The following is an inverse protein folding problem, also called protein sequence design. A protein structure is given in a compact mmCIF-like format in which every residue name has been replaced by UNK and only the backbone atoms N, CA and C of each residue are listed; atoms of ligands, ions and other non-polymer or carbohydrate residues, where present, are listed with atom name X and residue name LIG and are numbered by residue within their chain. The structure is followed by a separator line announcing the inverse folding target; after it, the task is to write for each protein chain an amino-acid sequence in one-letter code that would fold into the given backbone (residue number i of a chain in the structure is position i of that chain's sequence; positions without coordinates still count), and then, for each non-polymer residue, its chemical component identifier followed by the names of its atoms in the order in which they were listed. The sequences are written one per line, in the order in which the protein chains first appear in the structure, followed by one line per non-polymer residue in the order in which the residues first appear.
data_IF_443626170544
#
_entry.id   IF_443626170544
#
_cell.length_a   1.000
_cell.length_b   1.000
_cell.length_c   1.000
_cell.angle_alpha   90.00
_cell.angle_beta   90.00
_cell.angle_gamma   90.00
#
_symmetry.space_group_name_H-M   'P 1'
#
loop_
_entity.id
_entity.type
_entity.pdbx_description
1 polymer ?
#
# COMPACT_ATOMS: atom_id res chain seq x y z
N UNK A 1 10.83 -24.52 -3.15
CA UNK A 1 11.06 -25.67 -4.05
C UNK A 1 9.86 -26.42 -2.93
N UNK A 2 9.40 -27.38 -4.30
CA UNK A 2 7.96 -28.39 -3.73
C UNK A 2 8.73 -29.41 -2.19
N UNK A 3 7.19 -29.46 -1.52
CA UNK A 3 7.55 -30.40 -0.08
C UNK A 3 6.24 -30.95 -0.09
N UNK A 4 6.81 -32.41 -0.14
CA UNK A 4 5.07 -33.24 -0.67
C UNK A 4 4.84 -33.65 0.73
N UNK A 5 4.93 -33.15 1.65
CA UNK A 5 4.71 -33.75 3.31
C UNK A 5 4.00 -32.31 3.24
N UNK A 6 3.51 -31.32 2.75
CA UNK A 6 2.84 -29.83 3.20
C UNK A 6 1.67 -29.87 2.28
N UNK A 7 0.93 -29.55 2.56
CA UNK A 7 -0.81 -29.94 2.26
C UNK A 7 -0.49 -28.34 1.58
N UNK A 8 -1.79 -27.85 0.99
CA UNK A 8 -1.72 -26.42 0.28
C UNK A 8 -1.89 -25.87 1.28
N UNK A 9 -3.16 -25.81 2.10
CA UNK A 9 -3.84 -25.23 3.42
C UNK A 9 -2.09 -24.72 4.42
N UNK A 10 -1.53 -25.49 4.51
CA UNK A 10 -0.23 -25.42 5.30
C UNK A 10 0.65 -24.09 4.37
N UNK A 11 0.79 -23.53 3.14
CA UNK A 11 1.11 -22.92 2.30
C UNK A 11 0.36 -21.07 2.60
N UNK A 12 -0.61 -21.29 2.82
CA UNK A 12 -1.14 -19.97 2.79
C UNK A 12 -1.12 -19.05 3.97
N UNK A 13 -1.14 -18.46 3.78
CA UNK A 13 -1.37 -17.18 4.73
C UNK A 13 -2.74 -17.26 5.63
N UNK A 14 -2.44 -17.10 6.82
CA UNK A 14 -3.58 -16.97 7.82
C UNK A 14 -4.65 -16.23 7.53
N UNK A 15 -5.87 -16.51 7.53
CA UNK A 15 -6.60 -16.08 7.20
C UNK A 15 -7.53 -16.11 6.07
N UNK A 16 -6.65 -16.94 5.09
CA UNK A 16 -7.20 -17.04 3.67
C UNK A 16 -8.17 -18.22 3.42
N UNK A 17 -8.11 -19.19 4.28
CA UNK A 17 -8.91 -20.15 4.31
C UNK A 17 -10.68 -19.33 4.73
N UNK A 18 -10.51 -18.79 5.96
CA UNK A 18 -11.67 -18.39 6.42
C UNK A 18 -12.34 -17.28 5.64
N UNK A 19 -11.74 -16.25 4.77
CA UNK A 19 -11.91 -15.73 3.88
C UNK A 19 -12.92 -15.97 2.76
N UNK A 20 -12.20 -17.16 2.20
CA UNK A 20 -13.07 -17.65 1.68
C UNK A 20 -14.38 -19.10 1.49
N UNK A 21 -14.31 -19.00 2.67
CA UNK A 21 -15.62 -19.86 3.47
C UNK A 21 -16.94 -19.19 3.37
N UNK A 22 -17.93 -19.87 2.70
CA UNK A 22 -19.10 -19.52 2.75
C UNK A 22 -20.40 -20.72 2.90
N UNK A 23 -21.75 -20.04 3.62
CA UNK A 23 -22.48 -21.13 4.31
C UNK A 23 -21.43 -22.35 5.09
N UNK A 24 -20.85 -22.06 6.09
CA UNK A 24 -20.46 -23.03 6.30
C UNK A 24 -18.85 -23.57 6.59
N UNK A 25 -18.39 -24.24 6.50
CA UNK A 25 -16.77 -25.40 6.56
C UNK A 25 -16.29 -25.22 4.89
N UNK A 26 -17.59 -25.16 3.99
CA UNK A 26 -16.73 -25.16 2.13
C UNK A 26 -16.28 -23.63 2.14
N UNK A 27 -14.93 -24.19 1.23
CA UNK A 27 -14.05 -22.76 1.01
C UNK A 27 -14.91 -22.85 -1.03
N UNK A 28 -14.66 -21.93 -0.93
CA UNK A 28 -15.83 -21.15 -2.45
C UNK A 28 -15.41 -20.15 -3.34
N UNK A 29 -14.04 -19.78 -2.43
CA UNK A 29 -12.93 -18.51 -3.05
C UNK A 29 -11.56 -18.99 -2.36
N UNK A 30 -10.62 -19.12 -3.54
CA UNK A 30 -9.46 -18.88 -2.81
C UNK A 30 -8.79 -17.76 -3.50
N UNK A 31 -8.63 -16.81 -2.27
CA UNK A 31 -7.82 -15.43 -2.30
C UNK A 31 -6.51 -15.58 -2.66
N UNK A 32 -5.61 -16.16 -3.30
CA UNK A 32 -4.26 -16.72 -3.77
C UNK A 32 -3.73 -15.06 -3.88
N UNK A 33 -3.98 -13.84 -4.36
CA UNK A 33 -3.30 -12.77 -4.42
C UNK A 33 -3.93 -11.89 -3.31
N UNK A 34 -2.81 -10.94 -2.81
CA UNK A 34 -2.93 -9.98 -1.69
C UNK A 34 -2.50 -9.11 -2.09
N UNK A 35 -3.28 -7.92 -1.91
CA UNK A 35 -3.11 -6.35 -2.41
C UNK A 35 -2.97 -5.83 -0.89
N UNK A 36 -1.80 -4.98 -1.24
CA UNK A 36 -1.28 -3.77 -0.49
C UNK A 36 -1.53 -2.22 -1.17
N UNK A 37 -1.66 -1.40 -0.86
CA UNK A 37 -1.45 0.00 -0.94
C UNK A 37 -0.31 0.63 -0.42
N UNK A 38 0.09 1.36 -0.92
CA UNK A 38 1.51 1.70 -0.59
C UNK A 38 1.52 3.11 -1.58
N UNK A 39 3.09 3.91 -1.09
CA UNK A 39 3.23 5.40 -1.89
C UNK A 39 4.58 5.47 -2.11
N UNK A 40 4.86 5.42 -3.60
CA UNK A 40 6.31 5.40 -4.15
C UNK A 40 6.85 6.45 -3.83
N UNK A 41 8.23 6.86 -3.30
CA UNK A 41 8.41 8.07 -3.78
C UNK A 41 10.46 8.38 -3.72
N UNK A 42 10.36 9.56 -4.59
CA UNK A 42 12.24 9.61 -5.04
C UNK A 42 13.09 10.07 -3.93
N UNK A 43 13.61 8.87 -3.70
CA UNK A 43 14.78 9.51 -2.57
C UNK A 43 15.55 10.57 -2.71
N UNK A 44 15.34 10.64 -4.50
CA UNK A 44 16.62 11.74 -5.26
C UNK A 44 16.06 12.62 -4.62
N UNK A 45 14.64 13.04 -5.08
CA UNK A 45 13.47 14.10 -4.67
C UNK A 45 13.85 14.71 -2.90
N UNK A 46 13.99 13.77 -2.06
CA UNK A 46 13.50 14.04 -0.78
C UNK A 46 15.02 14.59 -0.40
N UNK A 47 16.18 13.83 -1.23
CA UNK A 47 17.47 14.45 -1.09
C UNK A 47 17.75 15.97 -1.38
N UNK A 48 17.47 16.45 -2.89
CA UNK A 48 16.97 18.02 -3.42
C UNK A 48 16.33 18.45 -2.28
N UNK A 49 15.55 18.12 -1.92
CA UNK A 49 14.32 19.31 -1.36
C UNK A 49 14.93 18.53 0.58
N UNK A 50 16.07 18.51 0.78
CA UNK A 50 16.96 18.48 2.29
C UNK A 50 15.71 17.78 3.20
N UNK A 51 14.84 16.71 2.73
CA UNK A 51 13.93 16.25 3.54
C UNK A 51 13.90 14.33 3.89
N UNK A 52 13.64 14.57 4.53
CA UNK A 52 12.94 12.41 4.76
C UNK A 52 11.68 12.47 4.19
N UNK A 53 11.44 11.09 4.45
CA UNK A 53 9.96 10.62 4.40
C UNK A 53 9.19 11.09 5.21
N UNK A 54 7.71 11.81 4.76
CA UNK A 54 6.84 12.24 6.08
C UNK A 54 6.05 10.95 6.38
N UNK A 55 5.96 11.28 7.74
CA UNK A 55 5.42 9.94 8.57
C UNK A 55 3.84 10.30 8.36
N UNK A 56 3.66 11.85 8.90
CA UNK A 56 2.21 11.93 9.11
C UNK A 56 1.22 13.31 8.11
N UNK A 57 0.35 13.34 8.21
CA UNK A 57 -0.36 14.09 7.01
C UNK A 57 0.07 15.10 6.98
N UNK A 58 0.66 16.23 7.96
CA UNK A 58 1.62 17.90 8.33
C UNK A 58 3.13 17.71 7.55
N UNK A 59 3.43 16.73 8.10
CA UNK A 59 4.40 16.64 7.51
C UNK A 59 4.45 16.46 5.95
N UNK A 60 3.52 15.80 5.51
CA UNK A 60 3.26 15.39 3.85
C UNK A 60 3.30 16.96 3.27
N UNK A 61 2.30 17.41 3.99
CA UNK A 61 1.85 19.09 3.79
C UNK A 61 3.24 20.10 3.60
N UNK A 62 3.67 19.76 4.32
CA UNK A 62 4.63 20.83 4.62
C UNK A 62 6.32 20.03 3.94
N UNK A 63 6.13 19.32 2.91
CA UNK A 63 6.90 18.66 1.83
C UNK A 63 6.53 18.68 0.86
N UNK A 64 5.19 18.57 0.64
CA UNK A 64 4.67 19.73 -0.81
C UNK A 64 4.58 21.03 -0.74
N UNK A 65 4.55 21.86 0.03
CA UNK A 65 5.12 22.81 0.47
C UNK A 65 6.47 23.12 -0.32
N UNK A 66 7.37 22.82 0.35
CA UNK A 66 8.85 22.88 0.03
C UNK A 66 8.95 22.20 -1.39
N UNK A 67 8.33 21.41 -2.16
CA UNK A 67 8.62 20.76 -3.32
C UNK A 67 8.05 21.91 -4.35
N UNK A 68 6.71 22.42 -3.90
CA UNK A 68 6.45 23.45 -4.79
C UNK A 68 7.12 24.51 -5.28
N UNK A 69 7.85 25.20 -3.92
CA UNK A 69 9.11 26.10 -4.28
C UNK A 69 9.97 25.92 -5.03
N UNK A 70 10.46 24.47 -5.30
CA UNK A 70 11.31 24.20 -6.65
C UNK A 70 10.49 23.90 -8.01
N UNK A 71 9.03 23.79 -7.58
CA UNK A 71 8.32 23.54 -9.50
C UNK A 71 8.42 21.78 -9.58
N UNK A 72 8.35 20.72 -8.32
CA UNK A 72 8.15 19.88 -7.97
C UNK A 72 7.01 19.31 -7.43
N UNK A 73 6.02 18.76 -8.22
CA UNK A 73 4.68 18.42 -7.93
C UNK A 73 4.94 17.26 -7.05
N UNK A 74 4.44 17.58 -5.80
CA UNK A 74 4.27 16.28 -4.61
C UNK A 74 3.58 15.69 -4.44
N UNK A 75 2.78 15.57 -5.23
CA UNK A 75 1.95 14.04 -5.65
C UNK A 75 2.07 13.72 -7.60
N UNK A 76 2.00 12.52 -7.81
CA UNK A 76 1.72 12.44 -9.00
C UNK A 76 0.91 11.13 -9.60
N UNK A 77 -0.32 11.14 -9.67
CA UNK A 77 -1.21 9.72 -10.11
C UNK A 77 -1.53 10.38 -11.64
N UNK A 78 -2.16 8.92 -12.04
CA UNK A 78 -2.55 8.87 -13.28
C UNK A 78 -4.66 9.13 -13.12
N UNK A 79 -4.42 10.58 -13.68
CA UNK A 79 -6.45 11.24 -13.14
C UNK A 79 -7.39 10.23 -14.06
N UNK A 80 -7.41 9.23 -14.70
CA UNK A 80 -8.12 8.94 -15.49
C UNK A 80 -9.18 8.02 -14.40
N UNK A 81 -8.55 7.32 -13.65
CA UNK A 81 -9.24 6.01 -13.10
C UNK A 81 -8.22 6.63 -11.13
N UNK A 82 -8.43 7.33 -10.58
CA UNK A 82 -7.52 7.72 -8.93
C UNK A 82 -8.39 6.76 -8.13
N UNK A 83 -9.39 6.38 -8.25
CA UNK A 83 -9.85 5.26 -6.60
C UNK A 83 -9.20 5.13 -5.77
N UNK A 84 -7.91 4.55 -6.21
CA UNK A 84 -7.21 3.97 -5.27
C UNK A 84 -6.27 4.54 -4.61
N UNK A 85 -6.13 5.92 -4.57
CA UNK A 85 -5.28 6.82 -4.10
C UNK A 85 -5.30 7.01 -2.60
N UNK A 86 -6.54 7.29 -2.37
CA UNK A 86 -7.22 7.69 -0.83
C UNK A 86 -6.78 6.19 0.14
N UNK A 87 -6.50 4.78 -0.30
CA UNK A 87 -5.79 3.82 0.56
C UNK A 87 -4.53 3.42 0.52
N UNK A 88 -4.43 4.48 -0.17
CA UNK A 88 -2.52 4.90 0.20
C UNK A 88 -1.73 5.94 1.10
N UNK A 89 -3.01 6.95 0.82
CA UNK A 89 -3.32 7.67 2.53
C UNK A 89 -3.84 7.72 3.50
N UNK A 90 -4.16 6.61 3.87
CA UNK A 90 -4.95 6.29 5.06
C UNK A 90 -4.13 6.17 6.14
N UNK A 91 -2.51 5.50 6.25
CA UNK A 91 -1.71 5.68 7.02
C UNK A 91 -1.11 7.04 7.88
N UNK A 92 -1.04 7.68 6.53
CA UNK A 92 -1.01 9.10 7.28
C UNK A 92 -1.97 9.87 7.86
N UNK A 93 -3.58 9.71 7.54
CA UNK A 93 -4.25 10.24 8.63
C UNK A 93 -4.62 10.12 10.24
N UNK A 94 -4.41 8.23 9.86
CA UNK A 94 -4.57 7.56 11.19
C UNK A 94 -3.57 7.71 12.47
N UNK A 95 -2.56 8.50 11.72
CA UNK A 95 -1.54 8.76 12.92
C UNK A 95 -1.80 10.21 13.67
#
# INVERSE_FOLDING_TARGET
IDDPAKTVRDTLRPGIVEMGQFDGDPVWIMYYAYTVYGVWYSQTALDKLDATYPETWDEMLALCAKAKKQGIAGWTYPGKHPYYIPFSLYPFIGK
#
